data_IF_720673668201
#
_entry.id   IF_720673668201
#
_cell.length_a   1.000
_cell.length_b   1.000
_cell.length_c   1.000
_cell.angle_alpha   90.00
_cell.angle_beta   90.00
_cell.angle_gamma   90.00
#
_symmetry.space_group_name_H-M   'P 1'
#
loop_
_entity.id
_entity.type
_entity.pdbx_description
1 polymer ?
#
# COMPACT_ATOMS: atom_id res chain seq x y z
N UNK A 1 -3.31 -16.53 29.24
CA UNK A 1 -3.39 -15.93 27.65
C UNK A 1 -2.88 -16.24 26.52
N UNK A 2 -3.66 -16.74 25.84
CA UNK A 2 -3.33 -17.54 24.62
C UNK A 2 -2.26 -16.31 23.68
N UNK A 3 -0.82 -16.74 23.57
CA UNK A 3 0.19 -16.50 22.48
C UNK A 3 -0.41 -16.98 21.08
N UNK A 4 -0.26 -16.05 20.03
CA UNK A 4 -0.59 -16.73 19.11
C UNK A 4 0.36 -15.93 18.19
N UNK A 5 1.33 -16.66 17.54
CA UNK A 5 2.66 -15.86 16.34
C UNK A 5 1.30 -15.43 15.51
N UNK A 6 2.22 -14.55 14.67
CA UNK A 6 1.92 -13.69 13.39
C UNK A 6 3.25 -13.60 12.77
N UNK A 7 3.13 -13.12 10.61
CA UNK A 7 4.39 -12.95 10.49
C UNK A 7 4.16 -11.75 9.61
N UNK A 8 4.96 -11.50 8.88
CA UNK A 8 5.04 -10.33 8.04
C UNK A 8 6.04 -11.22 7.05
N UNK A 9 5.26 -10.84 5.86
CA UNK A 9 5.74 -11.62 4.30
C UNK A 9 6.46 -10.74 3.67
N UNK A 10 7.75 -10.46 2.73
CA UNK A 10 8.86 -9.48 2.59
C UNK A 10 9.24 -10.30 1.65
N UNK A 11 9.47 -9.77 0.19
CA UNK A 11 9.98 -9.83 -0.93
C UNK A 11 10.49 -8.84 -1.74
N UNK A 12 11.81 -9.13 -2.27
CA UNK A 12 12.34 -7.23 -2.91
C UNK A 12 12.54 -7.93 -4.69
N UNK A 13 13.01 -6.97 -5.36
CA UNK A 13 13.03 -7.08 -6.76
C UNK A 13 14.49 -7.20 -6.42
N UNK A 14 15.12 -8.36 -7.86
CA UNK A 14 16.60 -8.17 -7.87
C UNK A 14 17.50 -7.21 -8.73
N UNK A 15 16.96 -6.11 -9.06
CA UNK A 15 17.62 -4.79 -9.24
C UNK A 15 16.91 -3.66 -8.57
N UNK A 16 17.92 -2.85 -8.80
CA UNK A 16 18.32 -1.53 -7.80
C UNK A 16 18.85 -1.28 -6.71
N UNK A 17 18.97 -0.20 -6.05
CA UNK A 17 20.03 0.03 -5.35
C UNK A 17 19.38 -0.02 -3.65
N UNK A 18 20.12 -0.73 -2.99
CA UNK A 18 19.65 -1.12 -1.32
C UNK A 18 19.59 0.49 -0.45
N UNK A 19 20.14 1.62 -1.71
CA UNK A 19 20.28 3.10 -0.66
C UNK A 19 18.82 3.54 -1.29
N UNK A 20 18.26 3.02 -1.91
CA UNK A 20 17.09 3.57 -2.49
C UNK A 20 15.89 2.76 -2.48
N UNK A 21 14.79 2.99 -1.48
CA UNK A 21 14.14 1.38 -1.80
C UNK A 21 12.43 2.18 -1.87
N UNK A 22 12.03 1.66 -2.58
CA UNK A 22 10.42 1.87 -2.56
C UNK A 22 9.65 0.86 -2.14
N UNK A 23 8.54 0.99 -0.99
CA UNK A 23 8.13 -0.22 -0.35
C UNK A 23 6.69 0.13 -1.11
N UNK A 24 5.98 -1.16 -0.49
CA UNK A 24 4.66 -0.85 -1.38
C UNK A 24 3.99 -2.31 -0.49
N UNK A 25 2.91 -2.05 0.73
CA UNK A 25 2.40 -3.09 1.46
C UNK A 25 0.85 -3.39 1.30
N UNK A 26 0.50 -4.40 2.23
CA UNK A 26 -0.91 -4.38 2.34
C UNK A 26 -1.00 -5.28 3.42
N UNK A 27 -1.86 -5.59 4.52
CA UNK A 27 -1.87 -6.40 5.10
C UNK A 27 -2.62 -7.78 5.03
N UNK A 28 -2.04 -8.86 5.50
CA UNK A 28 -2.60 -10.36 5.11
C UNK A 28 -3.58 -11.00 5.72
N UNK A 29 -4.09 -10.38 7.02
CA UNK A 29 -5.19 -10.85 8.28
C UNK A 29 -6.20 -10.29 8.21
N UNK A 30 -7.00 -10.67 8.85
CA UNK A 30 -8.51 -10.27 8.35
C UNK A 30 -9.22 -10.55 9.74
N UNK A 31 -10.54 -9.63 9.96
CA UNK A 31 -11.19 -9.96 11.16
C UNK A 31 -12.15 -11.27 11.16
N UNK A 32 -12.67 -11.69 12.20
CA UNK A 32 -12.85 -13.40 12.46
C UNK A 32 -14.47 -12.92 11.91
N UNK A 33 -15.11 -11.75 11.58
CA UNK A 33 -16.71 -11.55 11.66
C UNK A 33 -16.74 -11.99 10.00
N UNK A 34 -15.96 -11.59 8.97
CA UNK A 34 -15.94 -12.10 7.35
C UNK A 34 -14.85 -12.57 7.09
N UNK A 35 -14.93 -12.78 5.68
CA UNK A 35 -13.52 -13.57 4.88
C UNK A 35 -12.57 -12.23 4.35
N UNK A 36 -12.96 -11.22 4.34
CA UNK A 36 -11.41 -10.33 4.55
C UNK A 36 -11.40 -10.19 2.96
N UNK A 37 -12.35 -10.09 2.05
CA UNK A 37 -11.99 -9.97 0.77
C UNK A 37 -11.63 -9.02 0.28
N UNK A 38 -12.38 -7.59 0.38
CA UNK A 38 -12.58 -6.08 0.18
C UNK A 38 -11.06 -5.84 1.02
N UNK A 39 -11.42 -6.27 2.67
CA UNK A 39 -10.42 -5.65 4.00
C UNK A 39 -9.92 -7.47 4.42
N UNK A 40 -8.46 -7.70 3.97
CA UNK A 40 -7.80 -7.17 2.47
C UNK A 40 -6.94 -7.23 2.03
N UNK A 41 -8.03 -8.53 1.33
CA UNK A 41 -7.19 -9.12 0.43
C UNK A 41 -7.24 -8.64 -1.26
N UNK A 42 -8.03 -7.67 -1.21
CA UNK A 42 -8.03 -6.43 -2.69
C UNK A 42 -6.54 -5.76 -2.65
N UNK A 43 -6.33 -5.30 -1.43
CA UNK A 43 -4.98 -4.90 -1.07
C UNK A 43 -3.52 -5.89 -1.38
N UNK A 44 -4.04 -6.83 -0.83
CA UNK A 44 -2.79 -8.39 -1.22
C UNK A 44 -2.60 -8.40 -3.02
N UNK A 45 -3.82 -8.72 -3.20
CA UNK A 45 -3.96 -8.68 -4.73
C UNK A 45 -3.39 -7.71 -5.90
N UNK A 46 -3.74 -6.44 -5.98
CA UNK A 46 -3.05 -5.34 -5.70
C UNK A 46 -1.67 -5.63 -6.07
N UNK A 47 -0.98 -5.65 -4.68
CA UNK A 47 0.33 -5.64 -4.46
C UNK A 47 0.95 -7.02 -4.49
N UNK A 48 0.64 -8.17 -5.02
CA UNK A 48 1.27 -8.87 -5.63
C UNK A 48 1.05 -9.16 -7.94
N UNK A 49 0.16 -8.14 -7.54
CA UNK A 49 -0.10 -8.16 -9.43
C UNK A 49 1.34 -7.08 -9.71
N UNK A 50 1.18 -5.84 -8.86
CA UNK A 50 2.41 -4.55 -8.74
C UNK A 50 3.85 -5.67 -9.15
N UNK A 51 4.03 -6.69 -8.21
CA UNK A 51 5.08 -7.45 -7.68
C UNK A 51 5.83 -8.06 -8.59
N UNK A 52 4.50 -8.56 -9.31
CA UNK A 52 4.98 -9.67 -10.89
C UNK A 52 4.97 -8.73 -11.89
N UNK A 53 4.93 -7.35 -12.03
CA UNK A 53 5.57 -6.33 -12.61
C UNK A 53 6.55 -5.93 -12.84
N UNK A 54 6.75 -5.13 -11.27
CA UNK A 54 8.17 -4.55 -11.09
C UNK A 54 9.71 -5.52 -11.42
N UNK A 55 8.89 -7.00 -11.41
CA UNK A 55 9.90 -8.08 -11.05
C UNK A 55 10.34 -8.29 -12.69
N UNK A 56 10.26 -7.53 -13.48
CA UNK A 56 10.48 -7.60 -14.88
C UNK A 56 11.62 -7.08 -15.67
N UNK A 57 11.72 -5.50 -14.66
CA UNK A 57 12.57 -4.96 -14.67
C UNK A 57 13.71 -5.49 -14.82
N UNK A 58 14.83 -5.44 -15.69
CA UNK A 58 16.48 -5.76 -16.14
C UNK A 58 17.27 -4.63 -15.25
N UNK A 59 16.47 -3.59 -15.29
CA UNK A 59 17.34 -2.78 -14.61
C UNK A 59 16.76 -2.02 -13.84
N UNK A 60 17.16 -1.24 -12.92
CA UNK A 60 16.42 -0.06 -12.06
C UNK A 60 17.56 1.11 -10.84
N UNK A 61 16.84 1.77 -11.13
CA UNK A 61 17.23 2.99 -10.01
C UNK A 61 17.04 1.74 -8.76
N UNK A 62 15.83 2.86 -8.20
CA UNK A 62 15.29 2.39 -6.71
C UNK A 62 15.22 0.68 -6.90
N UNK A 63 15.27 0.00 -5.57
CA UNK A 63 14.70 -1.30 -5.30
C UNK A 63 13.43 -1.38 -5.02
N UNK A 64 12.73 -2.84 -5.33
CA UNK A 64 11.07 -2.09 -4.62
C UNK A 64 11.06 -3.37 -3.71
N UNK A 65 10.39 -2.91 -2.09
CA UNK A 65 9.96 -4.18 -1.59
C UNK A 65 8.86 -4.03 -1.34
N UNK A 66 8.69 -5.57 -1.51
CA UNK A 66 6.86 -5.50 -1.12
C UNK A 66 6.63 -6.23 0.33
N UNK A 67 5.61 -5.99 0.77
CA UNK A 67 4.99 -6.43 2.31
C UNK A 67 3.92 -6.79 2.62
N UNK A 68 3.89 -7.94 2.88
CA UNK A 68 2.47 -8.38 3.56
C UNK A 68 2.59 -8.35 4.65
N UNK A 69 1.82 -7.17 5.30
CA UNK A 69 1.41 -7.36 7.23
C UNK A 69 0.45 -8.15 8.05
N UNK A 70 0.96 -8.80 8.90
CA UNK A 70 0.07 -9.33 9.81
C UNK A 70 0.20 -9.18 10.76
N UNK A 71 -1.25 -9.05 11.27
CA UNK A 71 -2.19 -8.60 12.40
C UNK A 71 -1.81 -6.92 12.48
N UNK A 72 -2.49 -6.67 11.65
CA UNK A 72 -3.18 -5.33 11.30
C UNK A 72 -4.18 -5.28 12.36
N UNK A 73 -5.27 -5.75 11.72
CA UNK A 73 -6.68 -5.54 12.41
C UNK A 73 -7.15 -5.77 14.31
N UNK A 74 -5.49 -5.87 14.87
CA UNK A 74 -5.28 -5.99 16.26
C UNK A 74 -4.15 -4.72 17.16
N UNK A 75 -3.88 -3.78 15.92
CA UNK A 75 -3.35 -2.81 16.50
C UNK A 75 -1.75 -2.54 15.49
N UNK A 76 -1.76 -2.74 13.96
CA UNK A 76 -0.69 -2.43 13.34
C UNK A 76 0.42 -3.73 14.03
N UNK A 77 0.38 -4.44 14.27
CA UNK A 77 1.68 -5.26 15.29
C UNK A 77 3.01 -5.32 14.12
N UNK A 78 2.28 -5.97 12.96
CA UNK A 78 3.27 -6.62 12.31
C UNK A 78 4.16 -5.20 11.38
N UNK A 79 3.39 -4.59 10.83
CA UNK A 79 4.55 -2.97 10.37
C UNK A 79 4.93 -2.19 11.57
N UNK A 80 4.27 -2.01 12.51
CA UNK A 80 5.09 -1.23 13.74
C UNK A 80 6.25 -2.49 13.68
N UNK A 81 6.29 -3.57 14.23
CA UNK A 81 7.53 -4.43 14.54
C UNK A 81 8.61 -4.39 13.06
N UNK A 82 8.13 -3.82 12.01
CA UNK A 82 8.95 -3.98 11.06
C UNK A 82 9.92 -2.62 10.99
N UNK A 83 9.34 -1.37 11.37
CA UNK A 83 9.95 0.04 11.35
C UNK A 83 10.57 -0.03 12.79
N UNK A 84 9.84 -0.71 13.66
CA UNK A 84 10.62 -0.25 15.09
C UNK A 84 12.36 -1.78 15.41
N UNK A 85 12.40 -2.56 14.18
CA UNK A 85 13.56 -3.15 14.14
C UNK A 85 14.49 -2.30 13.40
N UNK A 86 14.27 -1.44 12.22
CA UNK A 86 14.97 -0.67 11.36
C UNK A 86 16.21 0.40 12.26
N UNK A 87 17.38 -0.12 11.49
CA UNK A 87 18.13 1.19 12.06
C UNK A 87 17.98 2.36 11.31
N UNK A 88 18.56 3.80 11.93
CA UNK A 88 18.32 4.78 11.37
C UNK A 88 18.59 5.11 9.59
N UNK A 89 19.68 4.24 9.37
CA UNK A 89 19.95 4.16 8.06
C UNK A 89 19.56 3.63 6.88
N UNK A 90 18.51 2.19 7.77
CA UNK A 90 17.77 1.76 6.65
C UNK A 90 16.56 2.16 6.59
N UNK A 91 15.83 3.13 7.74
CA UNK A 91 14.84 4.19 7.67
C UNK A 91 15.29 5.09 6.50
N UNK A 92 16.32 5.55 6.45
CA UNK A 92 16.65 6.94 5.63
C UNK A 92 16.73 6.27 4.00
N UNK A 93 17.32 4.93 4.07
CA UNK A 93 16.89 4.03 2.74
C UNK A 93 15.66 4.15 1.81
N UNK A 94 14.64 4.03 2.83
CA UNK A 94 13.35 3.60 2.49
C UNK A 94 12.94 5.50 1.91
N UNK A 95 12.30 5.47 0.59
CA UNK A 95 12.06 6.63 -0.16
C UNK A 95 10.89 6.86 -0.47
N UNK A 96 10.28 6.05 -0.31
CA UNK A 96 8.49 5.94 0.12
C UNK A 96 7.85 4.54 0.59
N UNK A 97 6.68 4.95 1.06
CA UNK A 97 6.20 3.63 1.63
C UNK A 97 4.58 3.83 0.89
N UNK A 98 4.33 2.85 -0.12
CA UNK A 98 2.45 3.44 -0.58
C UNK A 98 2.16 1.89 0.16
N UNK A 99 0.80 2.53 0.85
CA UNK A 99 0.23 1.68 1.40
C UNK A 99 -1.44 1.51 0.80
N UNK A 100 -1.79 -0.62 0.40
CA UNK A 100 -2.79 -0.35 -0.02
C UNK A 100 -3.73 -1.10 0.89
N UNK A 101 -5.15 -0.49 1.32
CA UNK A 101 -6.09 -1.06 2.11
C UNK A 101 -7.60 -0.69 1.43
N UNK A 102 -8.00 -2.00 1.62
CA UNK A 102 -9.73 -1.80 1.00
C UNK A 102 -9.71 -1.21 -0.08
N UNK A 103 -8.86 -1.35 -1.30
CA UNK A 103 -8.62 -0.93 -2.31
C UNK A 103 -9.39 -1.27 -4.01
N UNK A 104 -10.75 -1.59 -3.33
CA UNK A 104 -12.01 -2.53 -4.48
C UNK A 104 -12.73 -1.76 -4.06
N UNK A 105 -12.99 -0.71 -4.05
CA UNK A 105 -14.72 -0.52 -3.72
C UNK A 105 -15.84 -0.36 -4.95
N UNK A 106 -16.91 -1.27 -4.40
CA UNK A 106 -18.34 -1.26 -5.50
C UNK A 106 -18.01 0.25 -6.12
N UNK A 107 -19.14 -0.16 -7.09
CA UNK A 107 -19.09 0.84 -7.94
C UNK A 107 -19.87 1.93 -7.82
N UNK A 108 -20.46 1.60 -6.92
CA UNK A 108 -21.87 2.85 -5.81
C UNK A 108 -21.55 3.34 -4.69
N UNK A 109 -19.85 2.94 -4.56
CA UNK A 109 -18.59 3.98 -3.49
C UNK A 109 -17.73 3.47 -3.88
N UNK A 110 -17.37 3.84 -5.37
CA UNK A 110 -16.65 4.24 -5.68
C UNK A 110 -16.01 5.50 -5.87
N UNK A 111 -14.75 5.75 -4.88
CA UNK A 111 -14.32 6.57 -4.57
C UNK A 111 -13.24 6.25 -3.71
N UNK A 112 -11.63 6.60 -4.33
CA UNK A 112 -10.67 6.09 -3.81
C UNK A 112 -10.27 7.44 -2.88
N UNK A 113 -9.65 6.94 -1.74
CA UNK A 113 -9.36 7.75 -0.72
C UNK A 113 -7.38 7.78 -1.43
N UNK A 114 -6.46 8.98 -1.41
CA UNK A 114 -5.21 8.70 -1.64
C UNK A 114 -4.87 9.46 -0.73
N UNK A 115 -4.35 8.69 0.14
CA UNK A 115 -3.35 9.11 1.27
C UNK A 115 -2.33 10.42 1.23
N UNK A 116 -2.83 11.49 1.87
CA UNK A 116 -1.74 12.54 1.96
C UNK A 116 -1.38 12.40 3.11
N UNK A 117 -0.07 12.51 3.58
CA UNK A 117 0.84 12.37 4.47
C UNK A 117 1.42 13.51 4.40
N UNK A 118 2.21 14.46 5.65
CA UNK A 118 3.03 15.12 5.71
C UNK A 118 4.02 15.37 4.74
N UNK A 119 4.78 13.76 4.52
CA UNK A 119 5.88 13.19 4.13
C UNK A 119 5.62 12.84 3.14
N UNK A 120 4.73 12.60 2.32
CA UNK A 120 4.06 12.34 1.07
C UNK A 120 5.34 12.27 -0.38
N UNK A 121 5.96 13.61 -0.24
CA UNK A 121 7.11 14.14 -1.25
C UNK A 121 6.17 14.12 -3.09
N UNK A 122 4.98 14.02 -2.69
CA UNK A 122 4.18 14.20 -3.54
C UNK A 122 3.67 12.79 -4.61
N UNK A 123 3.68 11.94 -4.46
CA UNK A 123 3.67 10.66 -4.93
C UNK A 123 1.59 10.38 -5.03
N UNK A 124 1.43 11.26 -4.25
CA UNK A 124 -0.10 10.60 -4.04
C UNK A 124 -0.38 11.94 -5.74
N UNK A 125 0.26 12.77 -5.96
CA UNK A 125 -0.02 13.33 -7.26
C UNK A 125 0.18 12.62 -8.70
N UNK A 126 0.78 11.51 -8.54
CA UNK A 126 1.30 10.16 -9.24
C UNK A 126 0.23 9.66 -9.38
N UNK A 127 -0.84 8.82 -8.32
CA UNK A 127 -1.84 8.40 -7.77
C UNK A 127 -3.10 8.73 -8.76
N UNK A 128 -3.18 10.04 -7.99
CA UNK A 128 -4.14 10.65 -8.51
C UNK A 128 -4.30 11.26 -10.03
N UNK A 129 -3.10 11.30 -10.70
CA UNK A 129 -3.09 11.98 -12.32
C UNK A 129 -3.39 10.35 -13.10
N UNK A 130 -2.79 9.04 -12.46
CA UNK A 130 -3.68 7.85 -12.73
C UNK A 130 -4.30 7.41 -12.87
N UNK A 131 -5.18 7.52 -11.87
CA UNK A 131 -6.41 7.51 -11.94
C UNK A 131 -7.75 8.41 -12.52
N UNK A 132 -7.00 9.75 -12.64
CA UNK A 132 -7.92 10.68 -13.56
C UNK A 132 -8.07 10.09 -15.11
N UNK A 133 -6.81 9.72 -15.45
CA UNK A 133 -6.36 8.77 -16.72
C UNK A 133 -7.43 7.97 -16.66
N UNK A 134 -7.85 6.67 -16.06
CA UNK A 134 -8.59 5.90 -15.97
C UNK A 134 -10.14 6.15 -15.68
N UNK A 135 -10.10 7.20 -15.30
CA UNK A 135 -11.68 8.20 -15.36
C UNK A 135 -12.26 7.27 -13.80
N UNK A 136 -11.31 7.25 -13.18
CA UNK A 136 -11.88 6.61 -11.77
C UNK A 136 -11.87 8.15 -10.80
N UNK A 137 -12.80 7.63 -9.41
CA UNK A 137 -13.16 8.72 -9.19
C UNK A 137 -12.29 8.58 -7.44
N UNK A 138 -11.85 9.90 -7.05
CA UNK A 138 -11.12 9.97 -6.21
C UNK A 138 -11.06 11.15 -5.52
N UNK A 139 -10.24 10.94 -3.93
CA UNK A 139 -10.34 12.46 -3.19
C UNK A 139 -8.93 12.58 -1.95
N UNK A 140 -8.87 13.47 -1.75
CA UNK A 140 -7.48 13.60 -0.65
C UNK A 140 -7.81 12.77 0.57
N UNK A 141 -6.90 12.10 1.04
CA UNK A 141 -7.89 11.12 2.31
C UNK A 141 -6.47 11.97 3.21
N UNK A 142 -6.46 12.03 4.52
CA UNK A 142 -5.64 12.58 5.25
C UNK A 142 -5.23 11.07 6.22
N UNK A 143 -4.01 11.54 6.73
CA UNK A 143 -2.84 9.91 7.64
C UNK A 143 -3.90 10.29 8.72
N UNK A 144 -5.11 8.91 9.40
CA UNK A 144 -5.73 9.19 10.54
C UNK A 144 -5.25 7.95 11.47
N UNK A 145 -4.37 7.56 11.08
CA UNK A 145 -3.18 6.48 11.84
C UNK A 145 -4.25 5.09 11.82
N UNK A 146 -4.94 4.96 10.87
CA UNK A 146 -5.78 3.30 11.50
C UNK A 146 -5.46 2.17 9.99
N UNK A 147 -4.20 2.44 9.70
CA UNK A 147 -3.56 1.28 8.49
C UNK A 147 -2.09 1.29 8.73
N UNK A 148 -1.65 0.39 8.14
CA UNK A 148 0.10 -0.19 8.05
C UNK A 148 1.00 1.03 7.91
N UNK A 149 0.22 2.13 6.95
CA UNK A 149 1.23 3.78 6.76
C UNK A 149 1.77 3.91 8.20
N UNK A 150 0.64 4.04 9.18
CA UNK A 150 0.91 4.35 10.38
C UNK A 150 2.57 4.92 10.93
N UNK A 151 3.03 3.45 11.51
CA UNK A 151 4.04 3.42 11.93
C UNK A 151 5.71 4.08 11.08
N UNK A 152 5.19 4.42 9.40
CA UNK A 152 5.67 4.38 9.00
C UNK A 152 6.26 6.37 8.94
N UNK A 153 5.13 6.69 8.92
CA UNK A 153 4.62 8.19 8.99
C UNK A 153 5.45 8.79 9.98
N UNK A 154 4.88 7.57 11.50
CA UNK A 154 5.40 8.44 12.96
C UNK A 154 7.08 8.41 13.16
N UNK A 155 7.82 7.43 12.24
CA UNK A 155 9.12 7.12 12.17
C UNK A 155 9.89 8.10 10.91
N UNK A 156 8.87 8.80 10.22
CA UNK A 156 9.28 10.23 9.46
C UNK A 156 9.35 9.63 8.07
N UNK A 157 9.33 8.71 7.90
CA UNK A 157 9.61 7.93 5.95
C UNK A 157 8.39 8.27 5.51
N UNK A 158 8.45 8.78 4.19
CA UNK A 158 7.56 9.76 3.43
C UNK A 158 6.08 8.43 2.98
N UNK A 159 5.10 8.78 3.11
CA UNK A 159 3.77 7.55 2.79
C UNK A 159 3.00 7.96 1.81
N UNK A 160 2.07 7.21 1.04
CA UNK A 160 0.78 7.54 0.53
C UNK A 160 0.41 6.29 0.37
N UNK A 161 -0.70 6.00 -0.27
CA UNK A 161 -1.45 5.12 -0.50
C UNK A 161 -3.01 5.10 -1.00
N UNK A 162 -3.94 4.17 -1.21
CA UNK A 162 -5.23 3.74 -1.77
C UNK A 162 -5.99 3.08 -0.75
N UNK A 163 -7.07 3.84 -0.43
CA UNK A 163 -7.85 2.84 0.48
C UNK A 163 -9.14 3.68 0.15
N UNK A 164 -10.30 3.11 0.48
CA UNK A 164 -11.79 2.91 0.17
C UNK A 164 -12.13 4.30 1.32
N UNK A 165 -13.15 5.42 1.05
CA UNK A 165 -13.81 6.04 1.95
C UNK A 165 -14.83 5.81 2.41
N UNK A 166 -15.71 4.63 1.91
CA UNK A 166 -16.63 4.13 2.72
C UNK A 166 -16.94 3.02 1.68
N UNK A 167 -17.00 1.64 2.87
CA UNK A 167 -17.65 0.46 2.71
C UNK A 167 -18.58 0.05 3.77
N UNK A 168 -20.02 0.00 3.08
CA UNK A 168 -21.42 -0.75 3.98
C UNK A 168 -20.83 -1.90 4.55
N UNK A 169 -19.81 -2.87 4.03
CA UNK A 169 -19.98 -4.44 4.35
C UNK A 169 -18.43 -4.71 5.19
N UNK A 170 -17.88 -2.96 5.65
CA UNK A 170 -16.60 -3.53 6.47
C UNK A 170 -16.75 -3.94 7.73
N UNK A 171 -16.23 -5.08 8.13
CA UNK A 171 -15.67 -5.98 8.88
C UNK A 171 -17.15 -6.71 9.44
N UNK A 172 -17.97 -7.25 8.28
CA UNK A 172 -19.16 -8.06 8.34
C UNK A 172 -18.87 -9.35 7.67
N UNK A 173 -19.95 -10.12 7.77
CA UNK A 173 -19.54 -11.95 6.89
C UNK A 173 -19.99 -11.19 5.17
N UNK A 174 -20.63 -9.48 5.16
CA UNK A 174 -20.98 -9.92 3.66
C UNK A 174 -19.23 -8.98 3.23
N UNK A 175 -18.55 -8.93 3.97
CA UNK A 175 -16.87 -8.72 2.95
C UNK A 175 -16.70 -9.80 2.46
N UNK A 176 -17.15 -10.20 1.23
CA UNK A 176 -17.33 -11.46 0.23
C UNK A 176 -16.82 -10.99 -1.05
N UNK A 177 -16.31 -12.12 -1.86
CA UNK A 177 -16.14 -11.77 -3.34
C UNK A 177 -17.40 -10.83 -4.20
N UNK A 178 -18.54 -10.74 -3.83
CA UNK A 178 -19.14 -10.02 -3.95
C UNK A 178 -19.23 -8.38 -3.78
N UNK A 179 -18.43 -8.24 -2.92
CA UNK A 179 -18.78 -6.73 -2.03
C UNK A 179 -16.70 -6.02 -2.68
N UNK A 180 -16.70 -6.64 -3.98
CA UNK A 180 -15.36 -5.98 -4.91
C UNK A 180 -15.58 -5.63 -6.31
N UNK A 181 -15.21 -4.46 -6.38
CA UNK A 181 -15.15 -4.06 -7.71
C UNK A 181 -13.62 -4.54 -8.72
N UNK A 182 -13.79 -5.46 -9.62
CA UNK A 182 -12.57 -5.84 -10.01
C UNK A 182 -12.18 -4.77 -11.14
N UNK A 183 -13.04 -3.55 -11.59
CA UNK A 183 -12.75 -3.03 -12.41
C UNK A 183 -11.79 -1.44 -11.68
N UNK A 184 -12.57 -1.53 -10.41
CA UNK A 184 -11.86 -0.67 -9.49
C UNK A 184 -10.38 -0.97 -8.93
N UNK A 185 -10.21 -2.33 -8.56
CA UNK A 185 -9.11 -3.47 -8.43
C UNK A 185 -7.61 -2.97 -9.20
N UNK A 186 -8.48 -3.04 -10.63
CA UNK A 186 -7.69 -2.95 -12.25
C UNK A 186 -7.15 -1.69 -12.35
N UNK A 187 -7.88 -0.38 -11.70
CA UNK A 187 -7.26 0.97 -11.72
C UNK A 187 -6.23 1.24 -10.45
N UNK A 188 -7.17 0.76 -9.59
CA UNK A 188 -5.69 0.31 -8.21
C UNK A 188 -4.26 -0.29 -8.47
N UNK A 189 -4.75 -1.00 -9.37
CA UNK A 189 -3.38 -1.58 -9.30
C UNK A 189 -2.23 -1.21 -10.48
N UNK A 190 -3.30 -0.46 -11.66
CA UNK A 190 -2.66 0.61 -12.34
C UNK A 190 -2.03 1.44 -12.35
N UNK A 191 -2.71 2.13 -11.03
CA UNK A 191 -1.95 3.63 -10.25
C UNK A 191 -0.76 3.18 -9.83
N UNK A 192 -0.77 2.17 -8.93
CA UNK A 192 0.21 1.85 -7.95
C UNK A 192 0.99 1.21 -8.79
N UNK A 193 0.87 0.82 -9.74
CA UNK A 193 2.09 -0.21 -11.02
C UNK A 193 2.92 1.29 -11.69
N UNK A 194 2.02 2.35 -11.90
CA UNK A 194 2.70 3.76 -12.53
C UNK A 194 3.60 4.42 -11.94
N UNK A 195 3.47 4.79 -10.30
CA UNK A 195 3.85 5.12 -9.43
C UNK A 195 5.23 4.14 -8.95
N UNK A 196 4.92 3.12 -8.63
CA UNK A 196 6.02 1.79 -8.46
C UNK A 196 7.22 2.07 -9.70
N UNK A 197 7.02 2.00 -10.96
CA UNK A 197 7.53 1.73 -11.95
C UNK A 197 8.65 3.04 -12.35
N UNK A 198 7.79 4.55 -12.21
CA UNK A 198 8.29 5.54 -11.84
C UNK A 198 9.56 5.48 -11.27
N UNK A 199 9.39 5.56 -9.99
CA UNK A 199 10.31 5.50 -8.61
C UNK A 199 11.28 4.48 -9.06
N UNK A 200 11.27 3.43 -9.73
CA UNK A 200 11.79 2.24 -9.97
C UNK A 200 13.21 2.65 -10.99
N UNK A 201 12.67 3.63 -11.64
CA UNK A 201 13.70 3.87 -12.68
C UNK A 201 13.99 5.21 -12.60
N UNK A 202 13.06 6.02 -11.93
CA UNK A 202 13.91 7.44 -11.76
C UNK A 202 13.86 7.58 -9.99
N UNK A 203 14.46 7.21 -9.11
CA UNK A 203 14.30 7.53 -7.62
C UNK A 203 14.26 8.79 -7.25
N UNK A 204 14.78 9.71 -7.98
CA UNK A 204 14.33 11.34 -7.61
C UNK A 204 13.13 11.98 -8.42
N UNK A 205 12.75 11.33 -9.00
CA UNK A 205 10.98 11.15 -10.15
C UNK A 205 10.35 12.23 -9.13
N UNK A 206 10.31 12.08 -8.07
CA UNK A 206 9.21 13.41 -6.53
C UNK A 206 10.05 14.06 -6.61
N UNK A 207 11.48 15.02 -6.68
CA UNK A 207 12.01 15.40 -6.57
C UNK A 207 13.41 15.06 -5.41
N UNK A 208 14.21 15.95 -4.95
CA UNK A 208 15.07 15.86 -3.88
C UNK A 208 14.35 15.79 -2.45
N UNK A 209 14.55 14.63 -1.34
CA UNK A 209 14.71 14.90 -0.14
C UNK A 209 15.15 15.78 0.48
#
# INVERSE_FOLDING_TARGET
VEQRPTWNVLAETRTGSDDDVVMLGAHLDGVPEGPGIHDNASGVAATLEVARQAAKANKAESKVRFALWGAEEIGLLGSHHYVDTLTAAEREDIILYTNLDMVAPLDHQNTLGVLTADWSIGAESLLGAQLDRDGHAHQPEGSNGRSDYAPFVDAGIASTGLLSIRDDNYHTPQDDIDNVSITTLTHTARAVANLIGTLQQDADALGTR
#
